data_IF_591750722636
#
_entry.id   IF_591750722636
#
_cell.length_a   1.000
_cell.length_b   1.000
_cell.length_c   1.000
_cell.angle_alpha   90.00
_cell.angle_beta   90.00
_cell.angle_gamma   90.00
#
_symmetry.space_group_name_H-M   'P 1'
#
loop_
_entity.id
_entity.type
_entity.pdbx_description
1 polymer ?
#
# COMPACT_ATOMS: atom_id res chain seq x y z
N UNK A 1 -14.95 -0.98 12.07
CA UNK A 1 -15.51 -0.68 11.28
C UNK A 1 -14.86 -0.91 9.69
N UNK A 2 -15.78 -2.04 8.82
CA UNK A 2 -15.61 -1.89 7.57
C UNK A 2 -15.50 -1.12 6.67
N UNK A 3 -14.43 -0.80 5.88
CA UNK A 3 -13.54 0.10 4.74
C UNK A 3 -15.19 0.19 3.91
N UNK A 4 -16.09 1.46 3.65
CA UNK A 4 -16.86 1.59 3.04
C UNK A 4 -16.41 1.53 1.30
N UNK A 5 -16.71 1.09 0.38
CA UNK A 5 -16.03 0.99 -0.62
C UNK A 5 -16.38 2.16 -1.90
N UNK A 6 -16.05 2.55 -2.53
CA UNK A 6 -15.93 3.30 -3.13
C UNK A 6 -16.03 2.20 -4.80
N UNK A 7 -16.79 3.48 -5.20
CA UNK A 7 -17.74 2.71 -6.85
C UNK A 7 -17.04 3.75 -7.53
N UNK A 8 -17.11 3.26 -8.98
CA UNK A 8 -16.80 4.08 -9.79
C UNK A 8 -18.13 4.11 -11.24
N UNK A 9 -18.98 4.98 -11.72
CA UNK A 9 -19.66 4.72 -12.98
C UNK A 9 -19.29 5.82 -13.61
N UNK A 10 -19.24 5.35 -15.07
CA UNK A 10 -19.21 6.32 -16.07
C UNK A 10 -20.26 6.51 -16.71
N UNK A 11 -20.56 7.86 -16.32
CA UNK A 11 -21.65 8.90 -17.51
C UNK A 11 -21.40 9.97 -17.86
N UNK A 12 -21.94 11.05 -18.96
CA UNK A 12 -21.23 12.04 -19.43
C UNK A 12 -20.12 12.49 -19.57
N UNK A 13 -18.77 11.42 -20.06
CA UNK A 13 -17.75 11.26 -20.01
C UNK A 13 -16.90 11.95 -18.88
N UNK A 14 -17.66 11.69 -17.98
CA UNK A 14 -17.28 11.84 -16.42
C UNK A 14 -17.05 10.40 -15.65
N UNK A 15 -15.92 10.01 -14.56
CA UNK A 15 -15.68 9.14 -13.73
C UNK A 15 -17.09 9.77 -12.62
N UNK A 16 -17.63 9.15 -12.15
CA UNK A 16 -18.49 9.72 -10.75
C UNK A 16 -18.52 8.67 -9.76
N UNK A 17 -17.74 9.20 -8.97
CA UNK A 17 -16.59 7.78 -7.56
C UNK A 17 -18.04 8.34 -6.48
N UNK A 18 -18.39 7.62 -5.76
CA UNK A 18 -19.97 7.02 -4.96
C UNK A 18 -19.56 5.85 -3.93
N UNK A 19 -19.72 5.95 -2.83
CA UNK A 19 -20.08 4.90 -2.11
C UNK A 19 -21.35 4.19 -2.54
N UNK A 20 -22.50 4.63 -3.09
CA UNK A 20 -23.53 4.16 -3.45
C UNK A 20 -23.91 4.43 -4.56
N UNK A 21 -24.31 3.74 -5.64
CA UNK A 21 -24.35 4.08 -7.27
C UNK A 21 -25.56 4.79 -7.34
N UNK A 22 -26.23 6.34 -7.41
CA UNK A 22 -27.20 7.39 -7.81
C UNK A 22 -28.23 6.52 -8.57
N UNK A 23 -29.30 6.80 -8.93
CA UNK A 23 -30.39 6.23 -9.69
C UNK A 23 -30.13 7.07 -10.57
N UNK A 24 -29.54 8.47 -10.32
CA UNK A 24 -29.55 9.61 -11.40
C UNK A 24 -28.23 10.35 -11.72
N UNK A 25 -27.83 10.71 -12.64
CA UNK A 25 -26.33 11.55 -12.88
C UNK A 25 -26.67 12.63 -12.03
N UNK A 26 -25.54 12.55 -10.87
CA UNK A 26 -25.13 13.91 -10.35
C UNK A 26 -24.91 15.29 -11.52
N UNK A 27 -24.48 14.87 -12.67
CA UNK A 27 -23.97 16.42 -13.53
C UNK A 27 -25.70 16.33 -14.78
N UNK A 28 -25.99 15.69 -15.10
CA UNK A 28 -26.96 15.80 -16.25
C UNK A 28 -28.60 15.26 -15.69
N UNK A 29 -29.00 14.81 -14.47
CA UNK A 29 -30.04 14.19 -13.91
C UNK A 29 -31.00 13.36 -14.87
N UNK A 30 -29.76 12.70 -15.59
CA UNK A 30 -30.82 11.28 -16.35
C UNK A 30 -30.44 10.18 -15.73
N UNK A 31 -31.10 9.12 -15.97
CA UNK A 31 -30.82 7.93 -15.13
C UNK A 31 -29.95 7.36 -15.65
N UNK A 32 -29.22 6.29 -14.65
CA UNK A 32 -27.76 5.67 -14.81
C UNK A 32 -28.03 4.00 -14.84
N UNK A 33 -29.51 3.83 -14.49
CA UNK A 33 -29.84 2.37 -14.77
C UNK A 33 -30.72 2.09 -16.16
N UNK A 34 -30.06 1.14 -16.76
CA UNK A 34 -29.85 1.27 -18.20
C UNK A 34 -29.23 1.63 -19.46
N UNK A 35 -28.03 2.45 -18.78
CA UNK A 35 -27.30 3.52 -19.65
C UNK A 35 -26.25 1.98 -20.18
N UNK A 36 -26.33 0.92 -20.01
CA UNK A 36 -25.57 -0.38 -20.78
C UNK A 36 -24.16 -0.53 -20.13
N UNK A 37 -23.36 -1.62 -20.06
CA UNK A 37 -22.32 -1.90 -19.76
C UNK A 37 -21.28 -0.90 -19.35
N UNK A 38 -20.85 -0.07 -20.19
CA UNK A 38 -19.63 1.19 -20.07
C UNK A 38 -20.23 2.03 -18.45
N UNK A 39 -21.24 1.62 -18.22
CA UNK A 39 -22.19 2.54 -16.95
C UNK A 39 -22.47 1.83 -15.73
N UNK A 40 -21.70 0.75 -15.74
CA UNK A 40 -21.81 -0.46 -14.79
C UNK A 40 -20.98 0.00 -13.86
N UNK A 41 -21.47 0.12 -12.15
CA UNK A 41 -20.94 0.41 -11.67
C UNK A 41 -19.48 -0.55 -10.93
N UNK A 42 -18.65 0.51 -10.80
CA UNK A 42 -16.91 -0.62 -10.45
C UNK A 42 -16.39 -0.37 -9.29
N UNK A 43 -16.25 -1.32 -8.18
CA UNK A 43 -15.35 -1.64 -6.70
C UNK A 43 -14.11 -1.41 -7.24
N UNK A 44 -13.92 -0.10 -7.07
CA UNK A 44 -12.34 0.52 -6.29
C UNK A 44 -11.75 -0.58 -5.78
N UNK A 45 -10.42 -1.16 -6.54
CA UNK A 45 -10.02 -2.02 -5.02
C UNK A 45 -9.34 -1.12 -4.55
N UNK A 46 -9.35 -1.50 -2.87
CA UNK A 46 -8.36 -0.72 -1.90
C UNK A 46 -6.94 -1.03 -1.86
N UNK A 47 -6.04 0.07 -2.54
CA UNK A 47 -4.88 0.16 -1.90
C UNK A 47 -4.15 -1.04 -0.88
N UNK A 48 -4.95 -0.59 0.31
CA UNK A 48 -4.90 -1.07 1.80
C UNK A 48 -5.39 -2.67 1.97
N UNK A 49 -4.26 -3.24 2.81
CA UNK A 49 -4.33 -4.88 2.98
C UNK A 49 -3.97 -4.86 4.71
N UNK A 50 -4.38 -5.78 4.59
CA UNK A 50 -4.68 -6.68 6.32
C UNK A 50 -2.61 -7.03 6.26
N UNK A 51 -1.28 -6.50 6.83
CA UNK A 51 -0.62 -6.95 6.77
C UNK A 51 -0.10 -8.18 7.41
N UNK A 52 -0.74 -8.36 8.45
CA UNK A 52 -0.60 -10.02 8.72
C UNK A 52 -1.24 -10.75 7.83
N UNK A 53 -1.79 -10.80 7.08
CA UNK A 53 -2.48 -11.72 5.76
C UNK A 53 -1.67 -11.59 4.61
N UNK A 54 -0.06 -10.91 4.98
CA UNK A 54 0.42 -10.93 3.62
C UNK A 54 1.61 -11.46 3.59
N UNK A 55 2.12 -12.70 2.91
CA UNK A 55 3.42 -13.27 3.76
C UNK A 55 4.19 -12.88 3.11
N UNK A 56 5.82 -12.62 3.05
CA UNK A 56 6.61 -12.23 2.37
C UNK A 56 7.00 -10.73 1.91
N UNK A 57 6.27 -9.79 2.46
CA UNK A 57 5.95 -8.97 1.41
C UNK A 57 6.61 -7.52 2.79
N UNK A 58 7.00 -6.56 2.13
CA UNK A 58 7.36 -5.09 2.35
C UNK A 58 5.85 -4.80 2.55
N UNK A 59 6.00 -4.33 3.64
CA UNK A 59 4.40 -2.98 4.39
C UNK A 59 4.88 -1.72 4.47
N UNK A 60 3.75 -0.95 4.19
CA UNK A 60 4.19 0.41 4.88
C UNK A 60 2.77 0.68 5.85
N UNK A 61 3.22 1.81 6.69
CA UNK A 61 1.55 2.42 7.31
C UNK A 61 2.28 3.65 7.63
N UNK A 62 1.05 4.53 7.92
CA UNK A 62 1.79 6.04 8.99
C UNK A 62 2.00 5.49 10.13
N UNK A 63 3.12 5.91 10.76
CA UNK A 63 3.63 5.93 12.18
C UNK A 63 2.36 6.25 13.22
N UNK A 64 1.17 7.48 13.03
CA UNK A 64 0.15 7.26 13.66
C UNK A 64 -1.43 7.27 13.25
N UNK A 65 -2.12 6.55 13.63
CA UNK A 65 -3.69 6.42 13.01
C UNK A 65 -3.59 5.16 11.52
N UNK A 66 -4.69 5.83 10.61
CA UNK A 66 -4.43 4.80 10.07
C UNK A 66 -4.45 5.82 8.51
N UNK A 67 -4.23 5.01 7.33
CA UNK A 67 -4.61 5.82 6.04
C UNK A 67 -5.88 6.61 5.54
N UNK A 68 -6.81 5.75 6.04
CA UNK A 68 -7.81 6.31 6.26
C UNK A 68 -8.72 7.38 6.73
N UNK A 69 -8.14 7.06 8.25
CA UNK A 69 -8.03 7.61 9.55
C UNK A 69 -7.15 8.54 9.91
N UNK A 70 -7.22 9.81 8.92
CA UNK A 70 -6.34 10.73 9.51
C UNK A 70 -4.85 11.11 9.27
N UNK A 71 -4.42 10.35 7.80
CA UNK A 71 -3.38 10.69 7.10
C UNK A 71 -3.65 11.62 6.36
N UNK A 72 -2.61 12.49 6.34
CA UNK A 72 -2.67 14.35 5.75
C UNK A 72 -1.64 14.32 4.55
N UNK A 73 -0.71 12.71 3.95
CA UNK A 73 0.47 12.70 3.34
C UNK A 73 1.45 13.28 3.49
N UNK A 74 1.95 14.08 4.72
CA UNK A 74 3.07 14.12 5.43
C UNK A 74 3.35 13.92 6.32
N UNK A 75 2.34 12.59 7.17
CA UNK A 75 3.38 11.81 8.16
C UNK A 75 3.50 10.89 7.85
N UNK A 76 4.98 10.84 8.97
CA UNK A 76 5.70 9.97 8.63
C UNK A 76 5.24 8.37 8.14
N UNK A 77 5.91 7.38 7.89
CA UNK A 77 5.66 6.02 7.24
C UNK A 77 6.63 5.30 8.16
N UNK A 78 6.11 4.58 8.89
CA UNK A 78 6.67 3.22 9.39
C UNK A 78 6.67 1.85 8.09
N UNK A 79 8.10 1.24 8.35
CA UNK A 79 7.91 0.10 7.38
C UNK A 79 8.60 -1.10 8.28
N UNK A 80 8.01 -2.37 7.37
CA UNK A 80 8.58 -3.78 8.44
C UNK A 80 7.90 -4.88 7.25
N UNK A 81 8.72 -5.98 7.55
CA UNK A 81 8.78 -7.18 6.78
C UNK A 81 7.78 -8.46 7.24
N UNK A 82 6.82 -9.11 6.84
CA UNK A 82 6.28 -10.17 7.02
C UNK A 82 7.11 -11.37 7.16
N UNK A 83 7.06 -11.90 8.03
CA UNK A 83 7.30 -13.64 7.76
C UNK A 83 6.08 -14.30 7.07
N UNK A 84 5.92 -15.60 6.61
CA UNK A 84 5.54 -16.55 5.88
C UNK A 84 3.95 -16.49 6.68
N UNK A 85 4.36 -16.38 7.65
CA UNK A 85 2.72 -16.86 9.17
C UNK A 85 2.22 -15.13 9.04
N UNK A 86 2.98 -14.31 8.45
CA UNK A 86 2.33 -12.82 9.11
C UNK A 86 2.59 -12.01 9.96
N UNK A 87 3.31 -12.64 10.83
CA UNK A 87 4.13 -11.95 12.15
C UNK A 87 5.48 -10.56 10.89
N UNK A 88 5.15 -9.77 11.60
CA UNK A 88 5.93 -8.25 11.00
C UNK A 88 6.75 -7.67 12.09
N UNK A 89 8.20 -7.95 11.26
CA UNK A 89 9.38 -7.76 11.80
C UNK A 89 9.33 -6.02 11.25
N UNK A 90 9.90 -5.33 12.88
CA UNK A 90 9.86 -3.70 12.17
C UNK A 90 10.86 -3.29 13.05
N UNK A 91 12.08 -2.33 12.76
CA UNK A 91 12.44 -1.37 13.46
C UNK A 91 12.41 -0.11 14.35
N UNK A 92 12.95 -0.07 15.42
CA UNK A 92 12.45 1.58 15.93
C UNK A 92 13.85 2.02 17.48
N UNK A 93 13.46 3.20 17.79
CA UNK A 93 14.33 3.57 18.90
C UNK A 93 14.37 2.53 20.14
N UNK A 94 13.23 1.31 19.90
CA UNK A 94 13.32 0.23 21.21
C UNK A 94 13.55 -1.14 20.70
N UNK A 95 14.41 -1.52 19.42
CA UNK A 95 14.95 -2.26 18.86
C UNK A 95 14.03 -2.86 17.39
N UNK A 96 14.33 -4.60 17.16
CA UNK A 96 13.46 -5.45 16.33
C UNK A 96 12.26 -5.22 17.51
N UNK A 97 10.89 -5.44 16.54
CA UNK A 97 9.96 -5.82 16.97
C UNK A 97 9.44 -7.24 16.03
N UNK A 98 8.85 -7.89 17.09
CA UNK A 98 8.03 -8.49 15.98
C UNK A 98 6.64 -8.46 16.56
N UNK A 99 5.72 -8.04 15.19
CA UNK A 99 4.53 -7.20 15.46
C UNK A 99 3.40 -8.25 14.84
N UNK A 100 2.41 -8.76 15.99
CA UNK A 100 1.29 -9.41 15.46
C UNK A 100 -0.11 -8.81 15.15
N UNK A 101 -0.22 -7.14 15.60
CA UNK A 101 -1.15 -6.37 15.44
C UNK A 101 -0.77 -4.98 15.04
N UNK A 102 -1.30 -4.28 14.54
CA UNK A 102 -0.85 -2.85 14.07
C UNK A 102 -0.59 -2.50 12.64
N UNK A 103 -0.85 -3.82 11.93
CA UNK A 103 -0.43 -3.65 10.39
C UNK A 103 -1.63 -3.65 9.78
N UNK A 104 -2.94 -3.77 10.32
CA UNK A 104 -4.19 -4.02 9.73
C UNK A 104 -4.48 -2.95 8.19
N UNK A 105 -3.81 -1.98 8.00
CA UNK A 105 -3.67 -0.73 7.18
C UNK A 105 -2.92 -0.67 6.50
N UNK A 106 -2.31 -1.21 5.47
CA UNK A 106 -0.75 -1.67 5.05
C UNK A 106 -0.58 -1.21 3.94
N UNK A 107 0.24 -0.63 3.02
CA UNK A 107 0.36 -0.82 1.60
C UNK A 107 1.32 -2.14 1.82
N UNK A 108 1.12 -2.88 1.16
CA UNK A 108 2.14 -4.33 0.77
C UNK A 108 2.76 -4.43 -0.34
N UNK A 109 3.71 -4.72 -0.47
CA UNK A 109 4.74 -5.47 -1.65
C UNK A 109 5.09 -5.92 -1.61
N UNK A 110 4.68 -7.55 -2.46
CA UNK A 110 5.40 -8.82 -2.55
C UNK A 110 6.70 -8.80 -2.92
N UNK A 111 7.58 -9.72 -2.20
CA UNK A 111 9.27 -9.46 -2.27
C UNK A 111 9.69 -11.37 -2.80
N UNK A 112 8.69 -11.98 -2.55
CA UNK A 112 8.79 -13.30 -3.26
C UNK A 112 7.91 -13.86 -3.97
N UNK A 113 7.84 -14.22 -5.22
CA UNK A 113 6.92 -14.61 -6.24
C UNK A 113 7.10 -16.18 -6.09
N UNK A 114 5.63 -16.98 -6.81
CA UNK A 114 5.47 -18.17 -6.63
C UNK A 114 6.57 -19.45 -7.04
N UNK A 115 7.35 -18.75 -7.52
CA UNK A 115 8.13 -19.46 -8.45
C UNK A 115 9.94 -19.80 -7.63
N UNK A 116 10.08 -18.73 -7.22
CA UNK A 116 10.86 -18.91 -5.69
C UNK A 116 11.66 -19.74 -4.46
N UNK A 117 10.60 -21.09 -5.05
CA UNK A 117 10.78 -21.83 -4.15
C UNK A 117 11.91 -21.94 -2.91
N UNK A 118 13.18 -21.87 -3.46
CA UNK A 118 14.02 -21.87 -2.05
C UNK A 118 13.90 -20.66 -1.11
N UNK A 119 13.17 -19.48 -1.47
CA UNK A 119 13.16 -18.34 -0.64
C UNK A 119 12.25 -18.79 0.21
N UNK A 120 10.74 -19.45 -0.49
CA UNK A 120 9.58 -19.86 -0.29
C UNK A 120 10.00 -20.43 1.37
N UNK A 121 10.89 -21.22 1.57
CA UNK A 121 11.00 -22.23 2.49
C UNK A 121 12.33 -21.89 3.31
N UNK A 122 13.19 -20.85 3.12
CA UNK A 122 14.30 -20.54 3.72
C UNK A 122 13.95 -18.90 4.01
N UNK A 123 12.68 -18.14 3.85
CA UNK A 123 12.53 -16.29 4.37
C UNK A 123 12.39 -16.11 5.62
N UNK A 124 11.88 -17.51 6.45
CA UNK A 124 11.05 -16.99 7.80
C UNK A 124 12.52 -17.47 8.94
N UNK A 125 13.50 -17.99 8.49
CA UNK A 125 14.82 -18.36 9.42
C UNK A 125 15.79 -16.93 8.80
N UNK A 126 15.88 -16.36 7.01
CA UNK A 126 16.33 -15.57 7.20
C UNK A 126 16.16 -14.57 7.98
N UNK A 127 14.98 -14.18 7.81
CA UNK A 127 14.21 -13.01 8.58
C UNK A 127 14.73 -12.99 10.08
N UNK A 128 14.71 -13.64 10.52
CA UNK A 128 14.91 -14.26 12.30
C UNK A 128 16.58 -14.09 12.49
N UNK A 129 17.19 -15.06 11.41
CA UNK A 129 18.80 -14.63 11.67
C UNK A 129 19.05 -13.01 11.38
N UNK A 130 18.65 -12.69 10.41
CA UNK A 130 19.07 -11.35 10.20
C UNK A 130 18.47 -10.19 11.62
N UNK A 131 17.39 -10.64 12.08
CA UNK A 131 16.67 -9.85 12.99
C UNK A 131 17.66 -9.80 14.25
N UNK A 132 17.98 -10.90 14.57
CA UNK A 132 18.98 -11.31 15.93
C UNK A 132 20.02 -10.56 16.19
N UNK A 133 20.72 -10.35 15.26
CA UNK A 133 22.32 -9.79 14.63
C UNK A 133 22.45 -8.35 15.36
N UNK A 134 23.80 -8.25 15.86
CA UNK A 134 24.06 -6.99 16.99
C UNK A 134 23.55 -5.49 16.16
N UNK A 135 23.89 -5.93 14.28
CA UNK A 135 23.36 -4.47 13.90
C UNK A 135 22.02 -3.96 14.03
N UNK A 136 21.41 -4.52 14.46
CA UNK A 136 19.39 -3.81 15.08
C UNK A 136 19.44 -3.54 16.21
N UNK A 137 20.14 -3.39 17.50
CA UNK A 137 20.31 -2.92 18.86
C UNK A 137 19.74 -1.58 18.94
N UNK A 138 18.80 -1.20 20.07
CA UNK A 138 18.14 -0.71 19.98
C UNK A 138 19.05 1.25 20.29
N UNK A 139 20.60 0.74 20.84
CA UNK A 139 20.91 2.02 20.88
C UNK A 139 22.26 2.74 19.59
N UNK A 140 21.56 1.47 18.07
CA UNK A 140 21.87 1.65 17.07
C UNK A 140 21.11 2.78 16.24
N UNK A 141 19.98 2.86 16.39
CA UNK A 141 19.36 3.38 15.80
C UNK A 141 19.59 4.75 16.10
N UNK A 142 19.16 5.17 14.54
CA UNK A 142 19.45 6.82 14.14
C UNK A 142 18.36 7.36 13.27
N UNK A 143 17.45 8.22 13.23
CA UNK A 143 16.27 8.66 12.69
C UNK A 143 16.92 8.37 10.71
N UNK A 144 17.65 9.16 10.05
CA UNK A 144 18.15 9.45 8.86
C UNK A 144 18.59 8.24 8.48
N UNK A 145 19.63 7.47 9.32
CA UNK A 145 20.43 6.56 8.75
C UNK A 145 20.60 4.83 9.23
N UNK A 146 20.04 5.14 9.94
CA UNK A 146 19.59 3.81 10.98
C UNK A 146 17.98 3.39 11.44
N UNK A 147 17.46 3.39 10.69
CA UNK A 147 15.72 3.17 10.46
C UNK A 147 15.33 1.94 10.36
N UNK A 148 13.87 2.18 10.14
CA UNK A 148 12.68 1.17 10.00
C UNK A 148 13.38 0.99 8.52
N UNK A 149 13.09 2.22 7.59
CA UNK A 149 13.55 1.61 6.19
C UNK A 149 14.73 0.96 6.10
N UNK A 150 16.10 1.55 6.50
CA UNK A 150 17.21 0.56 6.11
C UNK A 150 17.23 -0.63 6.76
N UNK A 151 16.70 -1.21 7.30
CA UNK A 151 16.29 -2.15 8.48
C UNK A 151 16.04 -3.33 7.40
N UNK A 152 14.45 -2.80 6.64
CA UNK A 152 14.24 -3.87 5.82
C UNK A 152 14.53 -3.48 4.39
N UNK A 153 15.67 -2.67 3.85
CA UNK A 153 16.09 -2.53 3.04
C UNK A 153 17.19 -3.69 2.90
N UNK A 154 18.06 -3.68 4.32
CA UNK A 154 18.88 -3.90 4.15
C UNK A 154 18.90 -5.43 4.04
N UNK A 155 18.06 -6.29 5.00
CA UNK A 155 17.31 -7.65 4.84
C UNK A 155 17.27 -8.14 2.92
N UNK A 156 16.33 -7.32 2.42
CA UNK A 156 16.40 -7.07 1.28
C UNK A 156 17.29 -7.81 0.05
N UNK A 157 18.00 -6.46 1.04
CA UNK A 157 19.57 -6.16 -0.21
C UNK A 157 20.67 -7.83 0.34
N UNK A 158 20.22 -7.96 1.60
CA UNK A 158 21.05 -10.01 1.93
C UNK A 158 20.60 -10.66 1.29
N UNK A 159 19.22 -11.01 1.05
CA UNK A 159 18.59 -12.07 0.26
C UNK A 159 19.05 -11.63 -1.03
N UNK A 160 19.27 -10.63 -1.75
CA UNK A 160 19.71 -10.15 -2.85
C UNK A 160 21.04 -10.84 -3.31
N UNK A 161 21.98 -10.56 -2.26
CA UNK A 161 23.48 -10.75 -2.43
C UNK A 161 23.33 -12.23 -2.45
N UNK A 162 22.93 -13.04 -1.45
CA UNK A 162 22.70 -14.64 -1.17
C UNK A 162 22.24 -15.20 -2.57
N UNK A 163 21.50 -14.88 -3.47
CA UNK A 163 20.90 -15.20 -4.80
C UNK A 163 21.97 -14.53 -5.80
N UNK A 164 22.48 -14.02 -5.71
CA UNK A 164 23.74 -13.53 -6.37
C UNK A 164 23.58 -11.76 -7.18
N UNK A 165 22.41 -11.30 -6.72
CA UNK A 165 21.83 -10.64 -7.65
C UNK A 165 22.36 -8.92 -6.87
N UNK A 166 22.50 -8.32 -7.79
CA UNK A 166 22.44 -6.60 -7.54
C UNK A 166 21.72 -6.14 -6.06
N UNK A 167 22.57 -5.28 -5.43
CA UNK A 167 22.18 -5.02 -4.19
C UNK A 167 21.31 -3.59 -4.92
N UNK A 168 19.98 -3.04 -4.31
CA UNK A 168 19.57 -1.55 -4.43
C UNK A 168 19.68 -0.76 -3.81
N UNK A 169 20.03 0.42 -4.02
CA UNK A 169 19.91 1.35 -3.22
C UNK A 169 18.41 2.13 -2.39
N UNK A 170 18.80 2.68 -1.57
CA UNK A 170 17.63 3.72 -1.05
C UNK A 170 16.45 3.82 -1.98
N UNK A 171 17.28 4.93 -3.05
CA UNK A 171 16.65 5.38 -4.07
C UNK A 171 15.63 4.34 -4.85
N UNK A 172 16.53 3.59 -5.54
CA UNK A 172 16.19 2.41 -6.10
C UNK A 172 14.97 1.57 -5.65
N UNK A 173 14.89 1.26 -4.94
CA UNK A 173 14.15 0.81 -3.97
C UNK A 173 13.05 1.42 -4.04
N UNK A 174 12.76 3.10 -3.75
CA UNK A 174 12.15 3.71 -3.37
C UNK A 174 10.76 3.64 -4.74
N UNK A 175 11.89 4.22 -5.92
CA UNK A 175 11.03 4.48 -7.19
C UNK A 175 10.71 3.52 -7.52
N UNK A 176 10.73 2.45 -7.55
CA UNK A 176 10.74 1.08 -8.37
C UNK A 176 9.31 0.90 -7.61
N UNK A 177 9.71 0.69 -6.31
CA UNK A 177 8.31 -0.53 -5.76
C UNK A 177 7.69 0.68 -4.56
N UNK A 178 8.03 1.65 -4.18
CA UNK A 178 7.04 2.25 -3.44
C UNK A 178 6.43 3.34 -3.67
N UNK A 179 7.13 3.98 -4.21
CA UNK A 179 6.44 5.72 -5.42
C UNK A 179 5.22 4.74 -6.38
N UNK A 180 5.11 3.64 -6.74
CA UNK A 180 4.36 3.48 -7.34
C UNK A 180 2.96 2.72 -6.75
N UNK A 181 3.05 2.27 -5.40
CA UNK A 181 2.36 2.23 -5.04
C UNK A 181 1.26 3.36 -3.78
N UNK A 182 1.81 3.81 -3.11
CA UNK A 182 2.09 5.33 -2.63
C UNK A 182 1.06 6.15 -3.41
N UNK A 183 1.52 6.46 -5.24
CA UNK A 183 0.33 7.00 -5.51
C UNK A 183 -0.70 6.34 -5.77
N UNK A 184 -1.03 5.28 -5.90
CA UNK A 184 -2.40 4.44 -6.00
C UNK A 184 -2.92 5.09 -4.90
N UNK A 185 -2.34 4.56 -3.45
CA UNK A 185 -3.14 5.14 -2.27
C UNK A 185 -3.11 6.40 -1.83
N UNK A 186 -2.68 7.11 -2.41
CA UNK A 186 -2.47 9.01 -2.22
C UNK A 186 -4.09 9.13 -2.84
N UNK A 187 -4.32 8.18 -3.98
CA UNK A 187 -5.75 9.01 -5.03
C UNK A 187 -6.87 8.16 -4.52
N UNK A 188 -6.59 7.46 -3.45
CA UNK A 188 -7.85 6.57 -2.72
C UNK A 188 -8.35 7.20 -1.63
N UNK A 189 -7.13 7.67 -1.34
CA UNK A 189 -6.99 8.65 -0.01
C UNK A 189 -8.13 9.61 -0.11
N UNK A 190 -8.22 10.54 -0.98
CA UNK A 190 -8.51 11.76 -1.89
C UNK A 190 -9.56 11.36 -1.81
N UNK A 191 -9.87 10.55 -2.55
CA UNK A 191 -11.49 10.24 -3.03
C UNK A 191 -12.16 9.75 -1.66
N UNK A 192 -11.98 8.97 -0.69
CA UNK A 192 -12.17 8.67 0.35
C UNK A 192 -12.65 9.80 1.42
N UNK A 193 -11.44 10.80 1.42
CA UNK A 193 -11.68 11.78 2.24
C UNK A 193 -13.10 12.52 1.45
N UNK A 194 -13.10 12.92 -0.14
CA UNK A 194 -14.07 13.71 -0.68
C UNK A 194 -15.22 13.17 -0.38
N UNK A 195 -15.62 11.84 -0.18
CA UNK A 195 -16.45 11.19 -0.38
C UNK A 195 -17.04 11.17 1.19
N UNK A 196 -16.17 11.30 2.66
CA UNK A 196 -16.50 11.60 3.51
C UNK A 196 -17.23 12.88 3.57
N UNK A 197 -17.37 14.17 3.21
CA UNK A 197 -17.72 15.36 2.99
C UNK A 197 -19.23 15.16 2.10
N UNK A 198 -19.16 14.40 0.78
CA UNK A 198 -19.98 14.80 -0.24
C UNK A 198 -20.48 13.49 -0.91
N UNK A 199 -21.81 13.30 -1.29
CA UNK A 199 -22.45 11.98 -1.69
C UNK A 199 -21.70 11.54 -2.90
N UNK A 200 -20.77 12.50 -3.72
CA UNK A 200 -20.65 12.20 -4.97
C UNK A 200 -19.29 12.97 -5.34
N UNK A 201 -18.29 12.54 -6.07
CA UNK A 201 -17.27 13.29 -6.67
C UNK A 201 -17.10 12.84 -7.74
N UNK A 202 -17.22 14.04 -8.70
CA UNK A 202 -17.44 14.30 -10.71
C UNK A 202 -15.78 14.58 -11.10
N UNK A 203 -15.55 13.40 -11.90
CA UNK A 203 -14.27 13.99 -12.32
C UNK A 203 -14.03 13.92 -14.23
N UNK A 204 -14.55 15.26 -14.82
CA UNK A 204 -14.04 15.07 -16.64
C UNK A 204 -13.52 14.04 -16.88
N UNK A 205 -13.42 12.86 -17.56
CA UNK A 205 -12.42 12.77 -18.73
C UNK A 205 -11.82 14.00 -19.46
N UNK A 206 -10.61 13.46 -20.08
CA UNK A 206 -10.17 14.17 -21.13
C UNK A 206 -10.70 14.02 -22.12
N UNK A 207 -10.91 14.79 -23.11
CA UNK A 207 -11.59 14.52 -24.55
C UNK A 207 -10.45 13.86 -25.30
N UNK A 208 -10.37 12.95 -25.97
CA UNK A 208 -9.50 12.22 -26.27
C UNK A 208 -9.27 13.14 -28.04
N UNK A 209 -8.59 13.45 -27.75
CA UNK A 209 -7.85 14.39 -28.94
C UNK A 209 -7.59 12.93 -30.41
N UNK A 210 -8.53 13.29 -30.84
CA UNK A 210 -8.55 12.05 -32.36
C UNK A 210 -7.11 12.07 -32.92
N UNK A 211 -6.77 10.81 -32.37
CA UNK A 211 -5.19 10.21 -33.18
C UNK A 211 -5.90 10.04 -34.59
N UNK A 212 -5.46 11.15 -35.49
CA UNK A 212 -5.33 10.97 -36.92
C UNK A 212 -3.99 9.99 -37.30
#
# INVERSE_FOLDING_TARGET
MAEAAILRVRHCRADIFCRRPPARCPACGRPLRGAGLPAAPLRLPSPFRHGHRQPRAFLLRPTAGTFLGGYDGKSDLHVGITNSHGVVYNYNEEGIHRAETGWEQCISIPLVQPDMFGLLQEWDKLLEEFSVGEAWLPHRYEEHDYNCYTYALAFINSVLAAQGKQQMSKSEFTEKFVIPQTKKASKYITLHQELTANEFYVVPLPDQEKRC
#
